data_IF_322402151526
#
_entry.id   IF_322402151526
#
_cell.length_a   1.000
_cell.length_b   1.000
_cell.length_c   1.000
_cell.angle_alpha   90.00
_cell.angle_beta   90.00
_cell.angle_gamma   90.00
#
_symmetry.space_group_name_H-M   'P 1'
#
loop_
_entity.id
_entity.type
_entity.pdbx_description
1 polymer ?
#
# COMPACT_ATOMS: atom_id res chain seq x y z
N UNK A 1 15.25 3.06 1.67
CA UNK A 1 14.15 2.25 3.20
C UNK A 1 13.15 3.19 3.00
N UNK A 2 13.33 4.27 4.20
CA UNK A 2 11.97 4.95 4.47
C UNK A 2 10.91 5.66 3.19
N UNK A 3 11.43 6.23 2.09
CA UNK A 3 10.61 6.82 0.90
C UNK A 3 10.11 5.31 0.46
N UNK A 4 10.52 4.07 0.43
CA UNK A 4 9.86 3.10 -0.16
C UNK A 4 8.83 2.94 0.87
N UNK A 5 9.16 2.91 2.26
CA UNK A 5 8.06 2.33 3.19
C UNK A 5 6.67 3.39 3.28
N UNK A 6 7.02 4.46 2.86
CA UNK A 6 6.27 5.66 2.61
C UNK A 6 5.09 5.87 1.42
N UNK A 7 5.89 5.13 0.16
CA UNK A 7 5.08 4.75 -0.77
C UNK A 7 4.39 3.74 -1.29
N UNK A 8 4.62 2.60 -0.44
CA UNK A 8 3.85 1.69 -0.13
C UNK A 8 2.62 1.51 0.86
N UNK A 9 2.96 2.25 1.78
CA UNK A 9 1.84 3.13 2.61
C UNK A 9 0.76 3.86 1.72
N UNK A 10 1.32 5.13 0.84
CA UNK A 10 0.43 5.50 0.08
C UNK A 10 -0.14 4.42 -0.82
N UNK A 11 0.25 3.84 -1.81
CA UNK A 11 -0.31 2.89 -2.86
C UNK A 11 -1.75 2.13 -2.09
N UNK A 12 -1.09 1.24 -0.81
CA UNK A 12 -2.25 0.56 0.17
C UNK A 12 -3.55 1.65 0.48
N UNK A 13 -3.44 2.88 0.57
CA UNK A 13 -4.28 4.28 1.32
C UNK A 13 -4.78 4.44 -0.09
N UNK A 14 -4.22 4.80 -1.44
CA UNK A 14 -4.76 4.85 -2.64
C UNK A 14 -5.96 3.76 -3.15
N UNK A 15 -5.88 2.37 -2.65
CA UNK A 15 -6.72 1.17 -2.85
C UNK A 15 -7.60 0.82 -1.65
N UNK A 16 -7.20 1.28 -0.66
CA UNK A 16 -7.85 0.59 0.67
C UNK A 16 -8.41 1.72 1.84
N UNK A 17 -7.93 2.87 1.32
CA UNK A 17 -8.04 3.72 2.86
C UNK A 17 -9.33 4.82 2.88
N UNK A 18 -9.50 4.87 3.46
CA UNK A 18 -10.71 5.78 4.12
C UNK A 18 -11.03 7.51 3.41
N UNK A 19 -12.40 7.26 2.91
CA UNK A 19 -12.43 8.92 2.39
C UNK A 19 -11.98 10.32 3.22
N UNK A 20 -12.27 9.81 4.48
CA UNK A 20 -11.90 11.00 5.44
C UNK A 20 -10.58 11.35 5.29
N UNK A 21 -9.45 10.03 5.26
CA UNK A 21 -8.10 9.90 5.08
C UNK A 21 -7.58 10.18 3.63
N UNK A 22 -7.66 9.89 2.58
CA UNK A 22 -7.48 9.95 1.26
C UNK A 22 -8.05 11.07 0.29
N UNK A 23 -9.25 11.71 1.14
CA UNK A 23 -9.87 12.80 0.41
C UNK A 23 -10.46 12.80 -1.37
N UNK A 24 -10.71 11.20 -1.38
CA UNK A 24 -11.13 10.43 -2.75
C UNK A 24 -12.16 9.40 -2.15
N UNK A 25 -12.73 8.85 -3.25
CA UNK A 25 -13.73 7.77 -3.42
C UNK A 25 -12.61 6.38 -2.86
N UNK A 26 -13.54 5.68 -1.83
CA UNK A 26 -11.83 3.88 -1.52
C UNK A 26 -12.03 3.60 -2.97
N UNK A 27 -10.85 2.93 -3.35
CA UNK A 27 -10.11 2.19 -4.50
C UNK A 27 -10.02 3.02 -5.48
N UNK A 28 -10.02 4.65 -5.07
CA UNK A 28 -9.84 5.35 -6.62
C UNK A 28 -8.44 5.06 -7.34
N UNK A 29 -7.54 4.73 -6.80
CA UNK A 29 -6.68 4.05 -7.79
C UNK A 29 -6.90 2.87 -8.46
N UNK A 30 -7.68 2.11 -8.02
CA UNK A 30 -8.53 1.33 -8.92
C UNK A 30 -9.13 1.50 -10.06
N UNK A 31 -9.97 2.45 -9.66
CA UNK A 31 -11.23 2.97 -10.72
C UNK A 31 -10.20 3.96 -11.97
N UNK A 32 -9.28 4.16 -11.37
CA UNK A 32 -8.11 4.60 -12.44
C UNK A 32 -6.92 3.43 -13.07
N UNK A 33 -7.45 2.41 -12.84
CA UNK A 33 -6.55 1.09 -13.30
C UNK A 33 -4.64 1.55 -13.43
N UNK A 34 -4.64 2.10 -12.11
CA UNK A 34 -3.36 2.19 -11.50
C UNK A 34 -2.44 0.70 -11.00
N UNK A 35 -1.13 0.33 -11.84
CA UNK A 35 -0.60 -0.59 -11.73
C UNK A 35 0.17 -0.03 -10.05
N UNK A 36 -0.43 -0.28 -8.53
CA UNK A 36 0.08 -0.09 -7.39
C UNK A 36 1.12 -1.29 -6.92
N UNK A 37 1.83 -0.79 -6.07
CA UNK A 37 2.45 -2.04 -5.90
C UNK A 37 1.64 -3.33 -5.20
N UNK A 38 0.76 -2.82 -4.31
CA UNK A 38 -0.55 -3.92 -3.67
C UNK A 38 -1.34 -4.58 -5.23
N UNK A 39 -1.36 -4.12 -6.02
CA UNK A 39 -1.86 -4.43 -7.39
C UNK A 39 -0.70 -5.61 -8.24
N UNK A 40 -0.03 -4.74 -8.24
CA UNK A 40 0.56 -6.16 -8.55
C UNK A 40 1.42 -7.25 -8.21
N UNK A 41 1.65 -6.71 -6.71
CA UNK A 41 1.67 -8.07 -5.65
C UNK A 41 0.71 -8.88 -5.92
N UNK A 42 -0.94 -8.69 -5.32
CA UNK A 42 -1.97 -9.26 -5.76
C UNK A 42 -1.75 -10.56 -7.33
N UNK A 43 -1.12 -9.71 -8.00
CA UNK A 43 -0.99 -10.08 -9.51
C UNK A 43 -0.58 -11.54 -9.61
N UNK A 44 0.87 -10.76 -8.88
CA UNK A 44 1.68 -12.16 -9.10
C UNK A 44 1.88 -13.54 -8.08
N UNK A 45 0.55 -12.67 -6.88
CA UNK A 45 0.56 -13.87 -5.91
C UNK A 45 -0.98 -14.87 -6.30
N UNK A 46 -1.62 -14.18 -7.05
CA UNK A 46 -2.94 -15.06 -7.59
C UNK A 46 -2.98 -16.18 -7.70
N UNK A 47 -3.51 -17.03 -8.01
CA UNK A 47 -4.06 -18.39 -8.25
C UNK A 47 -4.33 -17.91 -9.81
N UNK A 48 -4.95 -19.01 -10.65
CA UNK A 48 -5.06 -19.24 -12.21
C UNK A 48 -6.52 -18.69 -11.96
N UNK A 49 -7.49 -18.35 -10.89
CA UNK A 49 -9.13 -17.74 -10.75
C UNK A 49 -8.96 -16.62 -10.50
N UNK A 50 -8.02 -15.79 -9.76
CA UNK A 50 -8.48 -14.58 -9.43
C UNK A 50 -7.39 -14.19 -10.66
N UNK A 51 -6.07 -14.73 -10.99
CA UNK A 51 -5.75 -13.83 -12.68
C UNK A 51 -7.19 -13.66 -13.26
N UNK A 52 -7.54 -14.69 -13.65
CA UNK A 52 -8.85 -14.31 -14.44
C UNK A 52 -9.46 -13.64 -14.36
N UNK A 53 -9.78 -12.69 -13.23
CA UNK A 53 -10.53 -11.98 -12.63
C UNK A 53 -9.94 -10.81 -12.36
N UNK A 54 -9.12 -11.02 -12.44
CA UNK A 54 -7.97 -9.19 -12.51
C UNK A 54 -7.91 -9.01 -13.80
N UNK A 55 -7.66 -9.56 -14.97
CA UNK A 55 -7.38 -9.45 -16.17
C UNK A 55 -8.89 -8.68 -17.00
N UNK A 56 -10.45 -9.52 -16.26
CA UNK A 56 -11.79 -9.02 -16.57
C UNK A 56 -12.27 -7.70 -16.08
N UNK A 57 -11.34 -7.28 -14.58
CA UNK A 57 -11.70 -6.10 -13.92
C UNK A 57 -10.69 -4.91 -14.74
N UNK A 58 -9.62 -5.45 -14.64
CA UNK A 58 -8.57 -4.31 -15.57
C UNK A 58 -8.88 -3.68 -16.86
N UNK A 59 -9.83 -4.67 -18.06
CA UNK A 59 -10.36 -4.68 -19.58
C UNK A 59 -11.96 -4.11 -19.22
N UNK A 60 -12.45 -4.22 -18.50
CA UNK A 60 -13.63 -3.54 -18.30
C UNK A 60 -13.49 -2.14 -18.74
N UNK A 61 -14.35 -1.61 -19.45
CA UNK A 61 -15.06 -0.26 -19.85
C UNK A 61 -15.27 0.43 -18.88
N UNK A 62 -16.23 0.15 -18.00
CA UNK A 62 -16.38 0.97 -17.16
C UNK A 62 -16.60 0.00 -15.82
N UNK A 63 -16.06 0.72 -15.00
CA UNK A 63 -15.98 -0.21 -13.35
C UNK A 63 -17.30 0.52 -12.39
N UNK A 64 -18.19 0.08 -12.03
CA UNK A 64 -19.46 0.17 -11.11
C UNK A 64 -18.64 -0.01 -9.56
N UNK A 65 -19.41 0.41 -8.48
CA UNK A 65 -18.84 0.66 -7.04
C UNK A 65 -18.89 -0.72 -6.36
N UNK A 66 -19.52 -2.28 -7.28
CA UNK A 66 -19.76 -2.78 -6.64
C UNK A 66 -18.12 -3.70 -7.30
N UNK A 67 -17.38 -3.67 -8.50
CA UNK A 67 -16.75 -4.13 -9.44
C UNK A 67 -15.38 -3.58 -8.27
N UNK A 68 -15.49 -2.36 -8.45
CA UNK A 68 -14.17 -1.82 -7.11
C UNK A 68 -14.41 -2.78 -5.80
N UNK A 69 -15.39 -2.93 -5.33
CA UNK A 69 -15.19 -3.56 -3.97
C UNK A 69 -14.81 -5.27 -4.05
N UNK A 70 -15.66 -5.91 -5.33
CA UNK A 70 -14.76 -6.93 -5.48
C UNK A 70 -13.28 -7.16 -6.13
N UNK A 71 -13.07 -5.80 -6.56
CA UNK A 71 -11.32 -5.85 -6.72
C UNK A 71 -11.18 -5.79 -5.84
N UNK A 72 -11.21 -5.02 -4.87
CA UNK A 72 -10.58 -5.17 -3.48
C UNK A 72 -10.35 -6.62 -2.50
N UNK A 73 -11.85 -6.99 -2.20
CA UNK A 73 -11.75 -8.89 -1.77
C UNK A 73 -10.89 -9.42 -2.27
N UNK A 74 -10.78 -9.64 -3.97
CA UNK A 74 -9.90 -10.47 -4.30
C UNK A 74 -8.40 -10.32 -4.34
N UNK A 75 -7.45 -8.72 -3.99
CA UNK A 75 -6.60 -8.72 -3.91
C UNK A 75 -6.33 -8.51 -2.39
N UNK A 76 -7.25 -8.90 -1.10
CA UNK A 76 -6.93 -9.34 0.21
C UNK A 76 -6.96 -10.57 0.40
N UNK A 77 -7.78 -11.17 -1.14
CA UNK A 77 -7.72 -12.89 -0.93
C UNK A 77 -6.41 -13.59 -1.43
N UNK A 78 -5.66 -12.69 -1.96
CA UNK A 78 -4.15 -13.25 -2.53
C UNK A 78 -3.21 -13.05 -1.23
N UNK A 79 -3.54 -12.52 0.14
CA UNK A 79 -2.37 -11.87 0.88
C UNK A 79 -1.47 -10.62 0.48
N UNK A 80 -1.73 -10.06 -0.48
CA UNK A 80 -1.26 -9.17 -1.08
C UNK A 80 -0.99 -8.11 -0.07
N UNK A 81 -2.22 -7.85 0.78
CA UNK A 81 -2.21 -6.43 1.73
C UNK A 81 -1.07 -6.65 2.77
N UNK A 82 -0.98 -8.05 3.24
CA UNK A 82 -0.34 -8.37 4.61
C UNK A 82 0.86 -8.23 3.98
N UNK A 83 1.47 -8.73 2.91
CA UNK A 83 2.44 -8.70 2.19
C UNK A 83 3.49 -7.79 1.81
N UNK A 84 2.28 -6.92 1.54
CA UNK A 84 2.41 -5.17 1.03
C UNK A 84 3.60 -4.63 2.93
N UNK A 85 2.31 -4.82 3.93
CA UNK A 85 2.30 -4.40 5.52
C UNK A 85 3.60 -5.14 5.75
N UNK A 86 4.23 -5.99 5.93
CA UNK A 86 5.56 -6.71 6.52
C UNK A 86 6.48 -6.17 5.43
N UNK A 87 6.92 -5.65 3.95
CA UNK A 87 7.60 -5.29 3.41
C UNK A 87 7.80 -3.73 4.33
N UNK A 88 6.74 -3.11 4.52
CA UNK A 88 6.75 -1.67 5.28
C UNK A 88 7.32 -1.71 6.48
N UNK A 89 6.99 -2.19 7.05
CA UNK A 89 7.84 -2.65 8.19
C UNK A 89 9.01 -3.33 8.63
N UNK A 90 9.73 -3.74 7.50
CA UNK A 90 11.22 -4.45 7.31
C UNK A 90 11.62 -2.87 6.96
N UNK A 91 11.31 -1.65 6.13
CA UNK A 91 12.02 -0.86 5.62
C UNK A 91 12.07 0.18 6.37
N UNK A 92 10.43 0.55 7.41
CA UNK A 92 10.59 1.03 8.76
C UNK A 92 11.82 0.57 10.19
N UNK A 93 12.20 -0.55 10.08
CA UNK A 93 12.97 -1.36 10.97
C UNK A 93 14.42 -1.02 10.89
N UNK A 94 15.20 -0.84 9.18
CA UNK A 94 15.89 -1.13 8.27
C UNK A 94 16.27 0.47 8.26
N UNK A 95 15.36 1.35 8.51
CA UNK A 95 15.46 2.81 8.51
C UNK A 95 15.85 3.31 10.12
N UNK A 96 15.24 2.53 10.57
CA UNK A 96 15.56 3.44 12.34
C UNK A 96 16.83 2.60 12.46
N UNK A 97 17.60 1.43 12.00
CA UNK A 97 18.27 1.58 12.11
C UNK A 97 19.81 2.49 11.53
N UNK A 98 19.69 2.89 10.48
CA UNK A 98 20.14 3.56 9.70
C UNK A 98 20.28 4.86 10.83
N UNK A 99 18.80 5.57 11.18
CA UNK A 99 18.88 6.82 11.57
C UNK A 99 19.54 6.81 13.40
N UNK A 100 19.97 5.44 13.65
CA UNK A 100 20.64 5.32 15.09
C UNK A 100 22.00 5.24 15.13
N UNK A 101 22.51 6.01 13.82
CA UNK A 101 24.16 5.88 13.77
C UNK A 101 24.53 7.61 14.44
N UNK A 102 25.04 7.14 15.36
CA UNK A 102 25.80 8.38 16.32
C UNK A 102 26.70 9.48 15.60
N UNK A 103 27.04 9.23 14.26
CA UNK A 103 26.89 10.72 13.13
C UNK A 103 25.79 11.64 13.16
N UNK A 104 24.46 11.15 13.44
CA UNK A 104 23.21 11.80 13.19
C UNK A 104 23.15 12.77 14.67
N UNK A 105 22.85 14.25 14.55
CA UNK A 105 22.56 14.88 15.67
C UNK A 105 21.29 14.36 16.18
N UNK A 106 21.28 14.30 17.91
CA UNK A 106 20.21 13.81 18.97
C UNK A 106 18.37 14.18 18.32
N UNK A 107 18.47 15.30 18.07
CA UNK A 107 17.36 16.07 17.49
C UNK A 107 17.16 15.71 16.38
N UNK A 108 18.21 15.71 15.25
CA UNK A 108 17.35 15.39 13.78
C UNK A 108 17.26 13.55 13.74
N UNK A 109 17.98 12.87 14.87
CA UNK A 109 17.55 11.46 14.83
C UNK A 109 16.06 11.26 15.22
N UNK A 110 15.13 11.76 16.30
CA UNK A 110 13.99 11.89 17.46
C UNK A 110 13.13 12.39 15.84
N UNK A 111 13.42 13.61 15.41
CA UNK A 111 12.64 14.35 14.40
C UNK A 111 12.35 13.12 13.08
N UNK A 112 13.51 12.67 12.72
CA UNK A 112 13.58 11.34 11.48
C UNK A 112 12.63 10.18 11.85
N UNK A 113 12.94 9.37 13.04
CA UNK A 113 12.24 8.65 13.82
C UNK A 113 10.56 9.05 13.95
N UNK A 114 10.21 9.85 14.58
CA UNK A 114 9.51 10.18 14.29
C UNK A 114 8.04 10.49 13.07
N UNK A 115 8.53 11.22 12.20
CA UNK A 115 8.31 11.37 10.58
C UNK A 115 8.17 9.39 10.40
N UNK A 116 9.24 8.56 10.40
CA UNK A 116 8.81 7.74 9.76
C UNK A 116 7.52 6.99 10.15
N UNK A 117 7.41 7.03 12.13
CA UNK A 117 6.40 6.37 12.77
C UNK A 117 4.95 7.05 12.04
N UNK A 118 5.08 8.11 11.94
CA UNK A 118 3.66 8.64 11.53
C UNK A 118 3.19 8.32 10.05
N UNK A 119 4.50 8.67 8.58
CA UNK A 119 3.84 8.54 7.73
C UNK A 119 3.53 6.70 7.16
N UNK A 120 4.44 5.91 8.04
CA UNK A 120 3.82 4.85 7.34
C UNK A 120 3.24 4.12 8.65
N UNK A 121 2.39 4.66 9.45
CA UNK A 121 1.44 3.84 10.61
C UNK A 121 0.07 3.45 9.71
N UNK A 122 -0.28 2.49 10.06
CA UNK A 122 -2.02 2.19 9.75
C UNK A 122 -2.46 3.30 10.20
N UNK A 123 -3.11 3.69 8.96
CA UNK A 123 -4.73 4.72 8.97
C UNK A 123 -5.59 3.44 9.65
N UNK A 124 -6.39 3.64 10.96
CA UNK A 124 -7.28 3.46 11.37
C UNK A 124 -8.55 3.81 10.59
#
# INVERSE_FOLDING_TARGET
>A
ALGEAFQLRDDLLGVFGAPTVTGKPVGGDLAERKATSVVVAAHQMADSTIRRQFVELMNAEELAEHDIAHWRNLIVATGAVEWVEDMIADRVATAHEYISDDRIDGWARSALANMASICTARSQ
#
